data_IF_172480601698
#
_entry.id   IF_172480601698
#
_cell.length_a   1.000
_cell.length_b   1.000
_cell.length_c   1.000
_cell.angle_alpha   90.00
_cell.angle_beta   90.00
_cell.angle_gamma   90.00
#
_symmetry.space_group_name_H-M   'P 1'
#
loop_
_entity.id
_entity.type
_entity.pdbx_description
1 polymer ?
#
# COMPACT_ATOMS: atom_id res chain seq x y z
N UNK A 1 41.44 2.72 -16.23
CA UNK A 1 41.17 3.42 -17.81
C UNK A 1 40.43 3.80 -18.21
N UNK A 2 39.58 4.52 -18.68
CA UNK A 2 38.30 4.22 -19.52
C UNK A 2 39.09 3.95 -20.96
N UNK A 3 38.72 2.43 -21.20
CA UNK A 3 39.27 2.34 -22.99
C UNK A 3 37.58 2.71 -23.95
N UNK A 4 37.80 3.76 -24.07
CA UNK A 4 37.14 4.51 -25.52
C UNK A 4 36.89 3.05 -26.32
N UNK A 5 35.47 2.72 -26.58
CA UNK A 5 34.90 1.89 -27.55
C UNK A 5 36.05 2.12 -28.90
N UNK A 6 36.41 1.33 -30.20
CA UNK A 6 36.83 1.81 -31.20
C UNK A 6 36.04 2.06 -32.49
N UNK A 7 35.27 3.13 -32.80
CA UNK A 7 34.25 3.35 -33.59
C UNK A 7 34.62 2.95 -34.85
N UNK A 8 34.49 2.04 -35.80
CA UNK A 8 34.68 2.01 -36.79
C UNK A 8 33.90 2.51 -38.06
N UNK A 9 34.33 3.51 -38.43
CA UNK A 9 34.25 4.58 -39.15
C UNK A 9 33.20 3.62 -40.25
N UNK A 10 32.08 3.56 -40.43
CA UNK A 10 30.88 3.04 -41.19
C UNK A 10 31.29 4.33 -42.80
N UNK A 11 32.36 4.62 -43.79
CA UNK A 11 32.28 5.42 -44.82
C UNK A 11 31.27 5.49 -45.45
N UNK A 12 30.02 5.33 -45.08
CA UNK A 12 28.68 5.78 -45.88
C UNK A 12 27.88 6.65 -45.06
N UNK A 13 27.25 7.72 -45.86
CA UNK A 13 26.51 8.70 -45.21
C UNK A 13 25.26 8.25 -44.68
N UNK A 14 24.30 8.39 -44.35
CA UNK A 14 23.22 8.20 -44.08
C UNK A 14 22.27 8.65 -45.55
N UNK A 15 22.74 9.90 -46.49
CA UNK A 15 22.23 9.42 -47.68
C UNK A 15 22.67 8.49 -48.28
N UNK A 16 23.76 8.10 -48.33
CA UNK A 16 23.97 7.07 -49.12
C UNK A 16 23.31 5.62 -49.13
N UNK A 17 23.47 5.42 -47.60
CA UNK A 17 22.29 4.13 -47.04
C UNK A 17 20.67 4.35 -47.78
N UNK A 18 20.22 5.26 -47.79
CA UNK A 18 18.84 5.89 -48.08
C UNK A 18 18.66 5.71 -48.99
N UNK A 19 19.87 6.25 -50.26
CA UNK A 19 19.59 5.86 -51.78
C UNK A 19 20.14 4.65 -52.23
N UNK A 20 20.49 4.24 -51.95
CA UNK A 20 21.31 2.44 -51.97
C UNK A 20 19.97 1.46 -51.69
N UNK A 21 18.97 1.87 -50.23
CA UNK A 21 18.01 1.52 -50.17
C UNK A 21 16.84 1.62 -51.84
N UNK A 22 16.55 2.55 -51.88
CA UNK A 22 15.90 3.29 -52.95
C UNK A 22 16.27 2.10 -54.19
N UNK A 23 17.45 2.08 -54.66
CA UNK A 23 17.93 1.97 -55.39
C UNK A 23 17.52 0.13 -55.51
N UNK A 24 17.42 -0.74 -54.69
CA UNK A 24 17.14 -1.83 -54.15
C UNK A 24 15.68 -2.49 -54.37
N UNK A 25 15.13 -1.63 -53.80
CA UNK A 25 13.70 -1.72 -53.51
C UNK A 25 13.08 -2.20 -54.81
N UNK A 26 11.24 -1.79 -54.85
CA UNK A 26 9.95 -2.22 -55.58
C UNK A 26 10.14 -0.47 -56.55
N UNK A 27 9.88 -1.16 -57.89
CA UNK A 27 9.10 0.19 -58.49
C UNK A 27 8.19 1.04 -57.97
N UNK A 28 7.17 0.66 -57.03
CA UNK A 28 6.53 1.48 -56.20
C UNK A 28 7.68 2.50 -55.12
N UNK A 29 8.04 1.74 -54.62
CA UNK A 29 9.02 2.36 -53.44
C UNK A 29 9.78 3.22 -53.93
N UNK A 30 9.99 3.24 -55.24
CA UNK A 30 11.12 3.99 -55.74
C UNK A 30 10.68 5.37 -56.25
N UNK A 31 9.42 5.06 -56.99
CA UNK A 31 8.22 6.13 -57.51
C UNK A 31 8.17 7.04 -56.20
N UNK A 32 7.37 6.34 -55.15
CA UNK A 32 7.10 7.09 -53.79
C UNK A 32 7.86 8.12 -53.24
N UNK A 33 9.22 7.27 -53.22
CA UNK A 33 10.02 7.91 -52.28
C UNK A 33 11.58 8.88 -52.69
N UNK A 34 11.47 10.50 -52.61
CA UNK A 34 12.83 10.99 -53.30
C UNK A 34 14.08 10.44 -52.96
N UNK A 35 14.89 10.70 -54.38
CA UNK A 35 16.56 10.25 -54.05
C UNK A 35 17.01 12.03 -53.08
N UNK A 36 17.45 12.01 -52.16
CA UNK A 36 18.02 12.83 -50.95
C UNK A 36 19.34 13.11 -51.60
N UNK A 37 19.90 14.06 -51.88
CA UNK A 37 21.43 14.79 -51.91
C UNK A 37 21.52 15.35 -50.96
N UNK A 38 20.67 15.85 -50.00
CA UNK A 38 21.23 17.05 -48.89
C UNK A 38 20.66 16.41 -47.12
N UNK A 39 21.34 16.90 -46.54
CA UNK A 39 20.79 15.69 -45.18
C UNK A 39 19.45 16.54 -44.69
N UNK A 40 19.45 17.94 -44.82
CA UNK A 40 18.36 18.59 -44.36
C UNK A 40 17.03 17.38 -44.89
N UNK A 41 16.89 17.14 -45.98
CA UNK A 41 15.98 15.82 -46.74
C UNK A 41 15.68 14.28 -46.49
N UNK A 42 16.32 14.38 -45.62
CA UNK A 42 15.92 12.86 -44.65
C UNK A 42 14.83 12.57 -43.89
N UNK A 43 14.22 14.06 -43.40
CA UNK A 43 12.92 13.90 -42.85
C UNK A 43 11.92 13.41 -44.04
N UNK A 44 11.91 13.98 -45.19
CA UNK A 44 11.05 14.39 -46.10
C UNK A 44 10.73 12.14 -46.21
N UNK A 45 11.68 11.57 -46.22
CA UNK A 45 11.65 10.14 -46.33
C UNK A 45 11.06 9.66 -45.43
N UNK A 46 11.02 9.97 -44.03
CA UNK A 46 10.32 9.64 -43.03
C UNK A 46 8.80 10.11 -42.82
N UNK A 47 8.43 10.84 -43.16
CA UNK A 47 7.20 11.44 -43.66
C UNK A 47 6.43 10.59 -44.37
N UNK A 48 6.69 10.53 -45.84
CA UNK A 48 6.23 9.24 -46.68
C UNK A 48 5.91 7.87 -46.12
N UNK A 49 7.25 7.15 -45.15
CA UNK A 49 7.53 6.28 -44.74
C UNK A 49 6.08 6.08 -43.48
N UNK A 50 5.95 6.99 -42.73
CA UNK A 50 4.86 6.92 -41.88
C UNK A 50 3.20 6.41 -42.54
N UNK A 51 3.09 7.76 -43.14
CA UNK A 51 2.06 7.41 -44.00
C UNK A 51 1.41 5.90 -45.40
N UNK A 52 2.57 5.71 -45.31
CA UNK A 52 2.33 4.42 -45.90
C UNK A 52 2.58 2.72 -45.37
N UNK A 53 1.85 1.95 -44.86
CA UNK A 53 2.77 0.91 -44.05
C UNK A 53 3.20 -0.25 -44.72
N UNK A 54 2.63 -0.44 -45.71
CA UNK A 54 3.56 -1.27 -46.79
C UNK A 54 4.80 -1.12 -47.48
N UNK A 55 5.29 0.03 -47.62
CA UNK A 55 6.48 0.72 -48.18
C UNK A 55 7.34 1.01 -46.68
N UNK A 56 6.56 1.61 -45.45
CA UNK A 56 7.59 0.95 -44.00
C UNK A 56 8.07 -0.61 -44.46
N UNK A 57 7.06 -1.41 -44.50
CA UNK A 57 7.61 -2.56 -43.86
C UNK A 57 8.68 -3.19 -45.10
N UNK A 58 8.60 -2.68 -46.64
CA UNK A 58 9.67 -3.12 -47.48
C UNK A 58 11.22 -2.24 -47.12
N UNK A 59 11.13 -0.93 -46.50
CA UNK A 59 12.41 -0.13 -46.31
C UNK A 59 12.38 -1.29 -44.53
N UNK A 60 11.66 -1.60 -43.90
CA UNK A 60 12.12 -2.43 -42.56
C UNK A 60 12.88 -3.71 -42.70
N UNK A 61 12.26 -4.76 -43.79
CA UNK A 61 12.99 -5.39 -44.57
C UNK A 61 14.75 -4.87 -44.75
N UNK A 62 14.95 -4.05 -45.71
CA UNK A 62 16.42 -3.87 -46.24
C UNK A 62 16.97 -2.86 -45.05
N UNK A 63 16.67 -2.42 -44.00
CA UNK A 63 17.35 -2.21 -42.87
C UNK A 63 17.27 -3.23 -41.69
N UNK A 64 17.16 -4.32 -41.67
CA UNK A 64 17.01 -5.05 -41.08
C UNK A 64 18.65 -5.92 -41.52
N UNK A 65 18.49 -6.30 -43.10
CA UNK A 65 20.35 -6.87 -43.07
C UNK A 65 20.98 -5.61 -43.02
N UNK A 66 20.94 -4.30 -42.39
CA UNK A 66 22.21 -3.17 -42.68
C UNK A 66 21.97 -2.56 -41.16
N UNK A 67 21.12 -2.84 -39.98
CA UNK A 67 21.64 -1.94 -38.67
C UNK A 67 22.92 -2.07 -38.37
N UNK A 68 23.31 -0.62 -38.19
CA UNK A 68 24.66 -0.49 -38.17
C UNK A 68 25.00 -0.19 -36.24
N UNK A 69 23.72 0.20 -35.70
CA UNK A 69 24.15 0.03 -34.55
C UNK A 69 22.07 0.35 -33.82
N UNK A 70 22.33 -0.49 -32.41
CA UNK A 70 21.03 -0.52 -32.02
C UNK A 70 21.26 0.72 -30.60
N UNK A 71 20.79 1.06 -30.57
CA UNK A 71 20.62 2.18 -29.31
C UNK A 71 19.53 1.44 -27.97
N UNK A 72 19.93 0.85 -27.44
CA UNK A 72 19.72 0.52 -26.13
C UNK A 72 19.42 1.52 -25.05
N UNK A 73 17.98 1.69 -24.71
CA UNK A 73 17.91 3.11 -24.05
C UNK A 73 17.12 2.40 -22.59
N UNK A 74 17.78 2.36 -21.44
CA UNK A 74 17.41 2.05 -19.78
C UNK A 74 17.18 3.00 -18.63
N UNK A 75 15.84 2.59 -18.36
CA UNK A 75 15.68 3.75 -17.08
C UNK A 75 16.15 2.92 -16.21
N UNK A 76 16.65 2.87 -14.57
CA UNK A 76 16.55 2.30 -13.74
C UNK A 76 16.06 3.02 -12.59
N UNK A 77 15.05 2.24 -11.81
CA UNK A 77 14.13 2.79 -10.80
C UNK A 77 15.08 2.26 -9.73
N UNK A 78 15.36 3.16 -8.47
CA UNK A 78 15.22 2.37 -7.24
C UNK A 78 14.19 2.84 -6.34
N UNK A 79 13.63 1.67 -5.51
CA UNK A 79 12.43 2.37 -4.45
C UNK A 79 13.22 2.99 -3.15
N UNK A 80 12.85 4.14 -3.35
CA UNK A 80 12.97 5.87 -2.42
C UNK A 80 12.63 4.97 -0.61
N UNK A 81 11.86 4.01 -0.56
CA UNK A 81 11.44 3.47 0.81
C UNK A 81 11.93 2.75 1.55
N UNK A 82 12.94 1.64 0.73
CA UNK A 82 13.69 0.73 0.96
C UNK A 82 14.37 1.06 2.27
N UNK A 83 14.56 2.03 2.83
CA UNK A 83 15.09 2.20 4.36
C UNK A 83 13.64 2.01 5.22
N UNK A 84 12.52 2.17 5.26
CA UNK A 84 11.68 1.59 5.99
C UNK A 84 11.45 0.08 5.95
N UNK A 85 11.90 -0.63 5.42
CA UNK A 85 12.04 -1.91 5.70
C UNK A 85 12.54 -2.32 7.03
N UNK A 86 12.57 -3.80 7.36
CA UNK A 86 12.67 -3.92 8.75
C UNK A 86 13.80 -5.07 8.70
N UNK A 87 14.35 -5.42 7.39
CA UNK A 87 15.12 -6.42 7.18
C UNK A 87 14.44 -7.96 6.33
N UNK A 88 15.35 -8.79 6.57
CA UNK A 88 15.27 -10.33 6.43
C UNK A 88 14.56 -11.71 7.23
N UNK A 89 13.37 -12.34 7.32
CA UNK A 89 13.01 -13.90 7.92
C UNK A 89 13.14 -14.56 7.19
N UNK A 90 14.51 -15.17 7.65
CA UNK A 90 14.75 -16.53 7.31
C UNK A 90 13.44 -17.77 7.18
N UNK A 91 13.41 -17.72 8.17
CA UNK A 91 12.54 -18.99 8.94
C UNK A 91 11.32 -18.33 9.54
N UNK A 92 10.37 -18.91 9.80
CA UNK A 92 8.55 -18.38 10.34
C UNK A 92 7.75 -18.18 9.09
N UNK A 93 6.47 -18.12 9.46
CA UNK A 93 5.73 -17.45 8.50
C UNK A 93 5.04 -16.02 9.07
N UNK A 94 5.20 -15.74 10.32
CA UNK A 94 4.33 -14.98 10.90
C UNK A 94 5.18 -14.57 11.61
N UNK A 95 5.46 -12.91 12.13
CA UNK A 95 6.01 -11.97 13.24
C UNK A 95 4.48 -11.44 14.33
N UNK A 96 5.12 -11.83 15.21
CA UNK A 96 3.79 -10.80 16.60
C UNK A 96 4.81 -9.87 17.02
N UNK A 97 4.18 -8.89 16.80
CA UNK A 97 4.39 -8.20 18.12
C UNK A 97 3.52 -7.58 18.79
N UNK A 98 4.13 -7.62 20.09
CA UNK A 98 3.87 -7.65 21.79
C UNK A 98 4.02 -6.29 21.98
N UNK A 99 3.04 -5.23 22.53
CA UNK A 99 3.37 -4.26 23.44
C UNK A 99 2.23 -4.35 24.67
N UNK A 100 3.13 -3.63 25.38
CA UNK A 100 2.79 -3.42 27.07
C UNK A 100 2.58 -2.81 27.48
N UNK A 101 1.15 -1.87 27.66
CA UNK A 101 0.67 -0.62 28.35
C UNK A 101 1.23 -0.36 29.54
N UNK A 102 0.97 1.28 29.92
CA UNK A 102 1.58 1.24 31.03
C UNK A 102 -0.07 1.11 32.23
N UNK A 103 1.13 0.73 33.57
CA UNK A 103 0.30 0.44 34.27
C UNK A 103 -0.10 1.65 35.22
N UNK A 104 -1.74 1.46 35.54
CA UNK A 104 -2.42 2.67 36.54
C UNK A 104 -1.68 2.11 37.45
N UNK A 105 -1.77 3.40 38.40
CA UNK A 105 -0.74 3.26 39.71
C UNK A 105 -2.62 3.79 40.34
N UNK A 106 -2.14 3.11 42.29
CA UNK A 106 -3.50 3.09 43.02
C UNK A 106 -2.48 3.67 43.94
N UNK A 107 -3.66 4.42 45.08
CA UNK A 107 -3.43 5.14 45.99
C UNK A 107 -2.69 4.53 47.18
N UNK A 108 -1.89 4.08 47.71
CA UNK A 108 -1.40 3.83 48.98
C UNK A 108 -2.33 4.23 50.24
N UNK A 109 -2.90 3.02 50.62
CA UNK A 109 -3.55 3.22 51.79
C UNK A 109 -3.68 1.78 52.34
N UNK A 110 -2.55 2.07 53.78
CA UNK A 110 -3.09 0.59 54.75
C UNK A 110 -3.97 -0.16 55.29
N UNK A 111 -4.98 0.52 55.08
CA UNK A 111 -6.84 0.02 55.27
C UNK A 111 -6.87 -0.77 54.54
N UNK A 112 -6.47 -0.56 53.29
CA UNK A 112 -7.08 -1.71 52.03
C UNK A 112 -5.92 -2.26 51.66
N UNK A 113 -5.16 -2.68 52.69
CA UNK A 113 -3.47 -3.30 52.18
C UNK A 113 -3.88 -5.04 52.03
N UNK A 114 -4.83 -5.37 53.09
CA UNK A 114 -5.20 -7.08 53.19
C UNK A 114 -6.26 -7.69 52.34
N UNK A 115 -7.03 -6.77 51.87
CA UNK A 115 -7.92 -6.93 50.77
C UNK A 115 -6.56 -6.93 48.77
N UNK A 116 -5.62 -6.54 49.18
CA UNK A 116 -5.03 -5.97 47.46
C UNK A 116 -3.79 -7.53 47.97
N UNK A 117 -3.14 -7.53 49.00
CA UNK A 117 -1.76 -8.55 49.38
C UNK A 117 -1.87 -9.24 48.54
N UNK A 118 -3.21 -10.92 48.13
CA UNK A 118 -3.11 -11.48 47.00
C UNK A 118 -3.87 -11.57 46.01
N UNK A 119 -4.11 -10.10 45.51
CA UNK A 119 -5.07 -9.72 44.21
C UNK A 119 -3.70 -9.31 43.32
N UNK A 120 -3.89 -10.36 42.38
CA UNK A 120 -3.43 -10.72 41.33
C UNK A 120 -3.75 -9.41 39.97
N UNK A 121 -2.82 -8.54 39.86
CA UNK A 121 -3.00 -7.35 38.66
C UNK A 121 -2.37 -7.99 37.40
N UNK A 122 -3.11 -8.09 36.30
CA UNK A 122 -2.72 -8.56 34.88
C UNK A 122 -2.39 -7.37 34.22
N UNK A 123 -0.91 -7.87 33.70
CA UNK A 123 -0.26 -6.59 32.76
C UNK A 123 -1.96 -6.19 31.52
N UNK A 124 -2.14 -5.19 31.03
CA UNK A 124 -2.49 -5.03 30.10
C UNK A 124 -1.12 -5.36 28.95
N UNK A 125 -1.99 -6.63 28.08
CA UNK A 125 -0.71 -6.76 26.72
C UNK A 125 -1.65 -6.87 25.48
N UNK A 126 -1.06 -6.38 24.48
CA UNK A 126 -1.58 -6.25 23.08
C UNK A 126 -0.71 -6.72 22.31
N UNK A 127 -1.38 -7.79 21.10
CA UNK A 127 -0.90 -8.81 20.21
C UNK A 127 -1.03 -7.86 19.03
N UNK A 128 -0.27 -8.25 17.86
CA UNK A 128 -0.97 -8.10 16.46
C UNK A 128 0.37 -9.03 15.56
N UNK A 129 -0.06 -10.16 14.73
CA UNK A 129 0.18 -10.91 13.81
C UNK A 129 0.57 -9.99 12.57
N UNK A 130 1.58 -10.07 11.65
CA UNK A 130 1.68 -10.05 10.59
C UNK A 130 2.42 -11.31 9.87
N UNK A 131 1.51 -11.81 8.95
CA UNK A 131 2.52 -13.16 8.09
C UNK A 131 2.30 -12.62 6.39
N UNK A 132 2.96 -13.80 5.69
CA UNK A 132 3.32 -13.46 4.20
C UNK A 132 2.23 -13.18 3.83
N UNK A 133 1.91 -11.99 2.90
CA UNK A 133 0.88 -11.78 2.18
C UNK A 133 1.45 -11.60 0.86
N UNK A 134 2.60 -11.26 0.32
CA UNK A 134 2.74 -11.19 -1.00
C UNK A 134 4.18 -12.35 -1.27
N UNK A 135 3.61 -13.00 -2.32
CA UNK A 135 4.01 -13.71 -3.19
C UNK A 135 4.04 -13.98 -4.81
N UNK A 136 5.16 -13.15 -5.13
CA UNK A 136 4.75 -12.65 -6.89
C UNK A 136 6.26 -13.32 -7.12
N UNK A 137 5.71 -14.04 -8.88
CA UNK A 137 7.41 -14.07 -9.68
C UNK A 137 7.20 -13.51 -10.53
N UNK A 138 8.22 -13.14 -10.82
CA UNK A 138 8.82 -12.64 -12.51
C UNK A 138 9.42 -13.34 -12.99
N UNK A 139 8.67 -14.15 -14.07
CA UNK A 139 9.00 -14.86 -15.03
C UNK A 139 10.00 -14.14 -16.73
N UNK A 140 10.80 -14.58 -16.88
CA UNK A 140 11.68 -13.68 -18.33
C UNK A 140 11.91 -14.78 -19.02
N UNK A 141 12.09 -15.11 -20.21
CA UNK A 141 12.42 -16.01 -21.26
C UNK A 141 12.98 -15.08 -22.03
N UNK A 142 14.27 -16.17 -22.38
CA UNK A 142 15.31 -15.63 -23.63
C UNK A 142 15.92 -16.58 -24.22
N UNK A 143 15.57 -16.48 -25.66
CA UNK A 143 16.42 -17.36 -26.83
C UNK A 143 17.04 -16.64 -27.35
N UNK A 144 18.61 -17.42 -26.82
CA UNK A 144 19.66 -16.86 -27.15
C UNK A 144 20.15 -16.92 -28.63
N UNK A 145 19.24 -17.90 -29.54
CA UNK A 145 19.77 -17.93 -31.07
C UNK A 145 18.80 -17.24 -31.88
N UNK A 146 17.92 -16.83 -31.20
CA UNK A 146 16.70 -15.47 -32.12
C UNK A 146 17.92 -14.52 -31.59
N UNK A 147 17.80 -14.16 -30.70
CA UNK A 147 19.07 -12.97 -30.58
C UNK A 147 19.94 -12.52 -31.03
N UNK A 148 20.86 -13.87 -31.60
CA UNK A 148 22.13 -14.12 -32.16
C UNK A 148 21.65 -13.69 -33.77
N UNK A 149 20.28 -14.03 -34.38
CA UNK A 149 20.52 -13.57 -35.41
C UNK A 149 20.30 -12.06 -35.83
N UNK A 150 19.27 -11.38 -34.55
CA UNK A 150 18.80 -9.98 -34.87
C UNK A 150 20.26 -9.39 -34.68
N UNK A 151 21.29 -9.76 -33.61
CA UNK A 151 22.34 -8.47 -33.60
C UNK A 151 23.56 -8.98 -34.46
N UNK A 152 24.21 -7.86 -35.24
CA UNK A 152 25.19 -7.79 -35.97
C UNK A 152 26.59 -8.34 -34.91
N UNK A 153 26.23 -8.13 -33.74
CA UNK A 153 27.83 -8.09 -32.51
C UNK A 153 27.69 -8.96 -31.55
N UNK A 154 27.69 -9.69 -30.72
CA UNK A 154 28.23 -10.64 -29.86
C UNK A 154 28.40 -10.28 -28.60
N UNK A 155 28.20 -8.73 -28.46
CA UNK A 155 28.50 -7.61 -27.30
C UNK A 155 27.07 -7.31 -27.15
N UNK A 156 26.39 -6.87 -28.33
CA UNK A 156 25.04 -6.35 -27.82
C UNK A 156 23.96 -7.40 -27.48
N UNK A 157 24.48 -8.52 -28.41
CA UNK A 157 23.20 -9.97 -27.37
C UNK A 157 23.65 -10.05 -26.11
N UNK A 158 24.97 -10.00 -25.32
CA UNK A 158 25.43 -9.78 -24.05
C UNK A 158 24.58 -8.56 -23.13
N UNK A 159 24.95 -7.43 -23.81
CA UNK A 159 24.49 -6.39 -23.31
C UNK A 159 22.68 -6.25 -23.26
N UNK A 160 22.30 -6.46 -24.26
CA UNK A 160 20.85 -6.81 -24.18
C UNK A 160 20.35 -7.85 -22.80
N UNK A 161 21.17 -9.37 -23.12
CA UNK A 161 20.38 -10.11 -21.74
C UNK A 161 20.82 -9.57 -20.64
N UNK A 162 21.48 -8.60 -20.71
CA UNK A 162 22.63 -8.33 -18.87
C UNK A 162 20.86 -7.03 -18.78
N UNK A 163 21.01 -6.22 -19.90
CA UNK A 163 19.63 -5.50 -19.26
C UNK A 163 18.06 -5.84 -19.36
N UNK A 164 17.58 -7.19 -20.04
CA UNK A 164 16.26 -8.08 -19.98
C UNK A 164 16.33 -8.22 -18.39
N UNK A 165 17.57 -8.44 -17.46
CA UNK A 165 17.86 -9.29 -16.32
C UNK A 165 17.74 -7.91 -15.07
N UNK A 166 18.52 -7.12 -15.50
CA UNK A 166 18.28 -5.90 -14.84
C UNK A 166 17.19 -5.17 -14.59
N UNK A 167 16.26 -5.74 -15.71
CA UNK A 167 14.69 -4.67 -15.80
C UNK A 167 13.63 -5.68 -15.11
N UNK A 168 14.15 -6.82 -14.96
CA UNK A 168 13.51 -7.93 -13.31
C UNK A 168 13.49 -7.25 -12.21
N UNK A 169 14.85 -6.92 -11.88
CA UNK A 169 14.89 -6.02 -10.96
C UNK A 169 14.47 -5.05 -10.45
N UNK A 170 14.70 -4.06 -11.79
CA UNK A 170 13.87 -2.67 -11.47
C UNK A 170 12.25 -2.82 -11.77
N UNK A 171 11.74 -4.04 -12.45
CA UNK A 171 10.06 -3.73 -12.11
C UNK A 171 10.09 -4.69 -10.76
N UNK A 172 10.67 -5.15 -9.63
CA UNK A 172 10.42 -5.16 -7.99
C UNK A 172 11.10 -4.34 -7.50
N UNK A 173 11.34 -3.33 -7.74
CA UNK A 173 11.57 -2.30 -6.89
C UNK A 173 10.59 -1.35 -7.12
N UNK A 174 9.88 -1.09 -8.38
CA UNK A 174 8.54 -0.42 -8.59
C UNK A 174 7.68 -1.25 -7.63
N UNK A 175 6.91 -2.49 -8.03
CA UNK A 175 6.16 -3.09 -7.11
C UNK A 175 6.17 -2.59 -5.82
N UNK A 176 7.64 -2.96 -5.40
CA UNK A 176 7.54 -2.94 -3.66
C UNK A 176 7.05 -1.14 -3.35
N UNK A 177 7.74 -0.11 -4.15
CA UNK A 177 7.31 1.33 -4.42
C UNK A 177 5.32 1.60 -4.41
N UNK A 178 4.78 0.54 -5.21
CA UNK A 178 3.82 0.64 -5.10
C UNK A 178 2.86 0.37 -4.23
N UNK A 179 3.99 -0.98 -3.32
CA UNK A 179 3.08 -1.55 -2.45
C UNK A 179 3.21 -0.66 -1.30
N UNK A 180 4.34 0.08 -0.93
CA UNK A 180 4.14 1.22 0.37
C UNK A 180 3.18 2.44 -0.26
N UNK A 181 2.32 2.35 -0.78
CA UNK A 181 1.77 3.19 -1.69
C UNK A 181 0.84 3.15 -1.34
N UNK A 182 0.08 1.36 -1.80
CA UNK A 182 -0.74 0.53 -1.61
C UNK A 182 -1.61 0.72 0.09
N UNK A 183 -0.24 0.33 1.10
CA UNK A 183 -0.49 0.11 2.23
C UNK A 183 -1.03 1.80 2.85
N UNK A 184 -0.48 2.90 2.34
CA UNK A 184 -1.23 4.18 2.91
C UNK A 184 -2.20 3.89 2.40
N UNK A 185 -2.64 3.94 1.06
CA UNK A 185 -3.96 4.23 0.74
C UNK A 185 -5.24 3.21 1.24
N UNK A 186 -5.35 2.50 1.35
CA UNK A 186 -5.97 1.67 2.68
C UNK A 186 -5.85 1.40 3.82
N UNK A 187 -4.55 2.09 4.43
CA UNK A 187 -4.25 1.81 5.80
C UNK A 187 -5.45 3.73 6.30
N UNK A 188 -5.36 4.62 5.58
CA UNK A 188 -6.08 5.91 5.21
C UNK A 188 -7.73 5.28 5.19
N UNK A 189 -7.40 4.60 3.75
CA UNK A 189 -9.28 4.55 3.86
C UNK A 189 -10.40 3.29 4.91
N UNK A 190 -9.31 2.42 5.68
CA UNK A 190 -9.77 1.95 6.58
C UNK A 190 -9.64 2.39 8.06
N UNK A 191 -9.57 3.49 7.91
CA UNK A 191 -9.43 4.58 9.40
C UNK A 191 -8.11 4.26 10.28
N UNK A 192 -7.06 3.85 9.85
CA UNK A 192 -6.06 3.44 10.73
C UNK A 192 -5.09 4.80 10.95
N UNK A 193 -5.01 5.80 10.59
CA UNK A 193 -4.97 7.15 10.32
C UNK A 193 -5.92 7.88 11.16
N UNK A 194 -4.79 8.40 12.23
CA UNK A 194 -5.63 9.74 12.79
C UNK A 194 -5.71 10.71 12.07
N UNK A 195 -7.06 11.67 11.02
CA UNK A 195 -7.38 12.49 10.72
C UNK A 195 -6.99 13.86 11.38
N UNK A 196 -6.18 14.72 11.31
CA UNK A 196 -5.75 15.95 11.70
C UNK A 196 -6.13 16.91 10.31
N UNK A 197 -7.31 18.00 10.27
CA UNK A 197 -7.63 18.98 9.31
C UNK A 197 -6.37 20.30 9.60
N UNK A 198 -6.37 20.89 7.96
CA UNK A 198 -5.17 21.54 8.07
C UNK A 198 -5.87 22.80 6.58
N UNK A 199 -6.35 23.46 6.77
CA UNK A 199 -6.30 24.77 6.01
C UNK A 199 -4.75 24.96 5.29
N UNK A 200 -4.85 24.45 4.31
CA UNK A 200 -3.66 25.19 3.57
C UNK A 200 -3.75 25.93 2.09
N UNK A 201 -5.24 26.28 1.93
CA UNK A 201 -5.86 26.78 0.87
C UNK A 201 -5.54 28.24 0.98
N UNK A 202 -5.49 28.74 2.26
CA UNK A 202 -5.39 30.55 3.08
C UNK A 202 -4.19 30.57 3.35
N UNK A 203 -3.54 29.30 3.53
CA UNK A 203 -1.67 29.98 4.00
C UNK A 203 -1.07 28.57 4.27
N UNK A 204 -0.72 28.60 3.27
CA UNK A 204 0.67 27.22 3.53
C UNK A 204 1.56 26.76 4.25
N UNK A 205 1.33 27.72 5.09
CA UNK A 205 2.08 27.76 6.67
C UNK A 205 1.57 27.20 7.97
N UNK A 206 0.22 27.24 7.73
CA UNK A 206 -0.40 26.53 8.64
C UNK A 206 -0.21 24.74 8.45
N UNK A 207 -0.07 24.53 7.23
CA UNK A 207 0.21 22.67 7.35
C UNK A 207 1.53 22.82 7.64
N UNK A 208 3.05 23.37 7.58
CA UNK A 208 4.33 23.16 8.54
C UNK A 208 3.93 23.68 9.51
N UNK A 209 3.07 24.75 10.39
CA UNK A 209 2.64 24.23 11.83
C UNK A 209 2.31 22.87 12.47
N UNK A 210 1.06 22.60 11.47
CA UNK A 210 0.58 21.65 12.17
C UNK A 210 1.55 20.15 11.71
N UNK A 211 2.35 20.07 11.12
CA UNK A 211 3.02 19.07 10.81
C UNK A 211 4.64 19.24 12.18
N UNK A 212 4.82 20.09 12.30
CA UNK A 212 5.81 20.49 13.35
C UNK A 212 5.65 20.06 14.70
N UNK A 213 3.78 20.69 14.61
CA UNK A 213 3.39 20.48 16.00
C UNK A 213 3.11 18.86 16.00
N UNK A 214 2.50 18.23 15.17
CA UNK A 214 2.06 16.53 15.76
C UNK A 214 3.22 15.95 15.24
N UNK A 215 4.80 16.44 14.50
CA UNK A 215 6.31 15.43 15.47
C UNK A 215 6.49 15.93 16.79
N UNK A 216 6.12 16.97 17.08
CA UNK A 216 6.61 17.43 18.96
C UNK A 216 5.86 16.36 19.50
N UNK A 217 4.19 16.37 19.29
CA UNK A 217 3.66 15.93 20.19
C UNK A 217 3.85 14.33 20.22
N UNK A 218 4.25 13.86 19.05
CA UNK A 218 4.96 12.22 19.04
C UNK A 218 6.22 11.86 19.87
N UNK A 219 6.97 12.96 20.35
CA UNK A 219 7.44 12.83 21.53
C UNK A 219 7.22 13.04 22.65
N UNK A 220 6.06 12.90 23.25
CA UNK A 220 5.04 13.05 24.65
C UNK A 220 4.07 11.75 24.48
N UNK A 221 3.99 10.87 25.18
CA UNK A 221 2.84 9.79 25.48
C UNK A 221 1.66 10.25 25.16
N UNK A 222 1.21 9.31 24.33
CA UNK A 222 -0.43 10.04 24.45
C UNK A 222 -1.06 8.30 23.30
N UNK A 223 -1.95 8.34 23.30
CA UNK A 223 -3.07 7.40 23.07
C UNK A 223 -3.41 7.65 21.66
N UNK A 224 -3.51 9.08 21.88
CA UNK A 224 -4.81 9.61 20.13
C UNK A 224 -4.09 9.38 19.11
N UNK A 225 -3.19 8.60 18.82
CA UNK A 225 -2.73 8.93 17.28
C UNK A 225 -2.27 7.53 16.83
N UNK A 226 -2.52 6.48 17.50
CA UNK A 226 -2.37 4.93 17.37
C UNK A 226 -4.11 4.36 17.30
N UNK A 227 -3.91 3.38 15.92
CA UNK A 227 -5.32 2.68 15.59
C UNK A 227 -5.61 2.07 17.36
N UNK A 228 -4.87 1.41 17.99
CA UNK A 228 -5.12 0.01 19.13
C UNK A 228 -5.40 1.29 20.20
N UNK A 229 -5.49 2.74 19.90
CA UNK A 229 -5.20 3.58 21.46
C UNK A 229 -4.65 3.37 22.79
N UNK A 230 -2.76 2.34 22.10
CA UNK A 230 -2.41 1.88 23.00
C UNK A 230 -1.52 3.59 23.26
N UNK A 231 -0.55 3.77 24.64
CA UNK A 231 -0.05 4.63 25.07
C UNK A 231 1.49 4.82 24.39
N UNK A 232 2.22 5.36 23.52
CA UNK A 232 3.03 4.92 23.06
C UNK A 232 3.66 6.57 22.35
N UNK A 233 5.15 6.69 22.27
CA UNK A 233 5.99 7.67 22.12
C UNK A 233 7.12 7.83 20.50
N UNK A 234 7.11 8.34 19.70
CA UNK A 234 7.97 8.54 18.79
C UNK A 234 9.06 9.13 19.03
N UNK A 235 10.60 9.24 19.26
CA UNK A 235 11.63 10.36 18.93
C UNK A 235 11.55 10.65 17.63
N UNK A 236 12.00 12.12 17.68
CA UNK A 236 11.89 12.67 16.29
C UNK A 236 12.71 12.21 15.18
N UNK A 237 13.72 11.28 15.51
CA UNK A 237 14.50 10.53 14.43
C UNK A 237 13.70 9.70 13.78
N UNK A 238 12.76 9.13 14.35
CA UNK A 238 12.27 8.17 13.47
C UNK A 238 10.66 8.02 13.05
N UNK A 239 10.10 9.73 13.03
CA UNK A 239 9.23 10.25 12.13
C UNK A 239 9.90 10.59 10.60
N UNK A 240 8.72 9.70 10.10
CA UNK A 240 8.42 9.87 8.28
C UNK A 240 7.50 10.80 7.85
N UNK A 241 7.79 11.58 7.19
CA UNK A 241 6.57 12.43 6.58
C UNK A 241 6.66 12.16 5.22
N UNK A 242 5.21 12.39 4.66
CA UNK A 242 5.67 11.94 2.85
C UNK A 242 4.29 13.05 2.66
N UNK A 243 4.60 13.29 1.80
CA UNK A 243 4.30 14.13 0.53
C UNK A 243 4.45 14.04 -0.93
N UNK A 244 3.18 14.56 -1.58
CA UNK A 244 3.48 14.64 -2.95
C UNK A 244 4.40 15.27 -3.50
N UNK A 245 4.72 15.29 -4.98
CA UNK A 245 5.44 15.94 -5.51
C UNK A 245 5.18 17.83 -5.77
N UNK A 246 3.84 17.86 -6.03
CA UNK A 246 3.29 19.55 -6.53
C UNK A 246 2.93 20.14 -5.10
N UNK A 247 2.44 19.59 -3.85
CA UNK A 247 2.72 19.91 -2.53
C UNK A 247 4.21 20.66 -2.05
N UNK A 248 4.90 19.57 -1.68
CA UNK A 248 6.36 19.57 -1.53
C UNK A 248 7.29 20.67 -1.96
N UNK A 249 7.27 20.80 -3.78
CA UNK A 249 7.22 21.99 -4.16
C UNK A 249 7.09 23.29 -3.83
N UNK A 250 4.82 23.35 -4.15
CA UNK A 250 4.54 24.43 -3.17
C UNK A 250 5.38 24.88 -1.74
N UNK A 251 5.26 23.93 -0.99
CA UNK A 251 5.85 24.46 0.21
C UNK A 251 6.83 24.91 0.40
N UNK A 252 8.24 24.54 -0.52
CA UNK A 252 9.13 24.97 -0.60
C UNK A 252 9.52 26.28 -0.71
N UNK A 253 8.69 27.06 -2.20
CA UNK A 253 9.02 27.83 -2.95
C UNK A 253 8.03 29.08 -1.85
N UNK A 254 6.82 28.55 -1.03
CA UNK A 254 6.28 29.99 -0.24
C UNK A 254 6.39 29.82 0.88
N UNK A 255 7.02 28.75 1.62
CA UNK A 255 7.57 28.89 2.85
C UNK A 255 8.94 28.31 3.36
N UNK A 256 9.40 27.93 2.51
CA UNK A 256 11.06 27.57 2.88
C UNK A 256 11.85 29.19 2.10
N UNK A 257 11.44 29.18 1.14
CA UNK A 257 11.79 30.55 0.16
C UNK A 257 11.37 31.89 1.16
N UNK A 258 10.43 32.13 1.89
CA UNK A 258 10.44 33.35 2.48
C UNK A 258 10.93 33.28 4.02
N UNK A 259 11.14 32.29 4.31
CA UNK A 259 12.00 31.77 5.67
C UNK A 259 13.40 32.85 5.95
N UNK A 260 13.37 33.26 6.81
CA UNK A 260 14.81 33.84 7.08
C UNK A 260 15.78 32.73 7.93
N UNK A 261 15.16 31.83 8.53
CA UNK A 261 15.96 30.76 9.65
C UNK A 261 15.19 29.92 8.62
N UNK A 262 15.92 29.36 8.02
CA UNK A 262 15.66 27.62 6.80
C UNK A 262 15.77 26.54 8.12
N UNK A 263 16.17 26.41 9.31
CA UNK A 263 16.48 25.50 10.03
C UNK A 263 15.31 25.60 10.89
N UNK A 264 14.43 26.50 11.10
CA UNK A 264 13.10 26.38 11.54
C UNK A 264 11.57 26.48 11.37
N UNK A 265 11.94 26.64 9.93
CA UNK A 265 10.89 26.17 8.77
C UNK A 265 11.25 25.12 8.14
N UNK A 266 12.46 24.31 8.05
CA UNK A 266 12.36 22.72 7.71
C UNK A 266 11.71 21.98 8.94
N UNK A 267 11.11 21.00 8.22
CA UNK A 267 10.52 19.60 8.75
C UNK A 267 11.88 18.85 9.35
N UNK A 268 11.98 18.84 10.62
CA UNK A 268 12.99 18.20 11.02
C UNK A 268 13.13 16.65 11.02
N UNK A 269 12.19 15.76 11.19
CA UNK A 269 12.11 13.87 10.58
C UNK A 269 12.06 14.21 9.14
N UNK A 270 12.37 13.06 8.74
CA UNK A 270 12.79 12.32 7.13
C UNK A 270 11.93 12.64 6.17
N UNK A 271 11.51 13.69 5.39
CA UNK A 271 10.80 13.73 4.22
C UNK A 271 11.01 12.33 3.29
N UNK A 272 10.01 12.13 2.47
CA UNK A 272 9.67 11.13 1.62
C UNK A 272 8.99 11.89 0.60
N UNK A 273 9.25 11.66 -0.64
CA UNK A 273 8.19 12.01 -1.69
C UNK A 273 7.55 10.92 -2.42
N UNK A 274 5.83 11.08 -2.29
CA UNK A 274 5.35 10.36 -3.60
C UNK A 274 5.04 11.36 -5.07
N UNK A 275 4.90 10.39 -5.75
CA UNK A 275 4.44 10.54 -6.80
C UNK A 275 3.63 11.57 -6.77
N UNK A 276 1.99 11.02 -6.60
CA UNK A 276 0.58 11.51 -6.51
C UNK A 276 -0.10 10.78 -5.47
N UNK A 277 -0.93 11.37 -4.94
CA UNK A 277 -2.02 10.54 -4.02
C UNK A 277 -3.45 10.03 -4.84
N UNK A 278 -3.46 10.20 -5.87
CA UNK A 278 -5.25 10.42 -7.00
C UNK A 278 -4.45 9.25 -7.85
N UNK A 279 -3.10 8.73 -8.04
CA UNK A 279 -3.26 7.97 -9.08
C UNK A 279 -2.72 6.68 -8.39
N UNK A 280 -3.37 5.68 -8.83
CA UNK A 280 -2.74 3.96 -8.44
C UNK A 280 -2.34 3.26 -9.74
N UNK A 281 -1.11 2.53 -9.93
CA UNK A 281 -1.49 1.30 -11.17
C UNK A 281 -2.26 0.31 -11.15
N UNK A 282 -3.15 0.57 -10.98
CA UNK A 282 -4.37 -0.70 -11.11
C UNK A 282 -4.03 -1.72 -11.92
N UNK A 283 -3.40 -1.43 -13.33
CA UNK A 283 -3.12 -2.07 -14.42
C UNK A 283 -2.12 -3.14 -13.83
N UNK A 284 -1.26 -2.92 -13.30
CA UNK A 284 -0.16 -3.52 -13.29
C UNK A 284 -0.50 -4.77 -11.75
N UNK A 285 -1.09 -3.76 -10.88
CA UNK A 285 -1.66 -4.97 -9.80
C UNK A 285 -2.83 -5.76 -10.32
N UNK A 286 -3.48 -5.32 -11.19
CA UNK A 286 -4.34 -6.36 -11.42
C UNK A 286 -4.24 -7.61 -12.44
N UNK A 287 -3.00 -7.90 -13.10
CA UNK A 287 -2.38 -8.95 -12.88
C UNK A 287 -1.55 -9.67 -12.30
N UNK A 288 -1.15 -8.80 -11.19
CA UNK A 288 -0.89 -9.85 -9.84
C UNK A 288 -1.90 -10.34 -9.18
N UNK A 289 -2.84 -9.66 -8.87
CA UNK A 289 -3.99 -9.92 -8.46
C UNK A 289 -5.20 -11.24 -8.96
N UNK A 290 -4.86 -11.09 -10.49
CA UNK A 290 -5.70 -12.46 -11.14
C UNK A 290 -4.47 -13.66 -10.49
N UNK A 291 -3.52 -13.58 -10.29
CA UNK A 291 -2.69 -15.05 -9.66
C UNK A 291 -2.47 -14.95 -7.78
N UNK A 292 -2.87 -13.75 -7.04
CA UNK A 292 -2.73 -13.80 -5.67
C UNK A 292 -3.86 -13.12 -4.79
N UNK A 293 -4.30 -13.62 -4.01
CA UNK A 293 -5.48 -13.64 -3.34
C UNK A 293 -5.35 -13.06 -2.17
N UNK A 294 -3.91 -12.29 -1.77
CA UNK A 294 -3.74 -10.95 -0.79
C UNK A 294 -3.39 -9.72 -0.84
N UNK A 295 -3.85 -9.35 -1.72
CA UNK A 295 -3.94 -7.91 -2.55
C UNK A 295 -5.18 -7.56 -2.67
N UNK A 296 -6.08 -6.40 -2.57
CA UNK A 296 -7.33 -6.26 -2.76
C UNK A 296 -7.03 -4.90 -3.87
N UNK A 297 -8.17 -4.56 -4.87
CA UNK A 297 -8.30 -3.52 -5.11
C UNK A 297 -8.16 -2.02 -4.80
N UNK A 298 -7.32 -1.18 -5.10
CA UNK A 298 -7.08 0.31 -4.57
C UNK A 298 -8.70 0.97 -5.74
N UNK A 299 -10.34 1.54 -4.93
CA UNK A 299 -10.89 1.51 -5.82
C UNK A 299 -10.93 3.08 -6.35
N UNK A 300 -11.49 3.66 -6.85
CA UNK A 300 -11.54 5.22 -7.18
C UNK A 300 -12.56 6.01 -6.54
N UNK A 301 -13.36 5.13 -5.27
CA UNK A 301 -14.08 5.37 -4.29
C UNK A 301 -12.28 6.11 -3.57
N UNK A 302 -11.76 5.29 -2.92
CA UNK A 302 -10.62 5.27 -1.88
C UNK A 302 -9.68 6.37 -2.32
N UNK A 303 -9.66 6.34 -4.06
CA UNK A 303 -8.61 7.77 -4.74
C UNK A 303 -9.13 8.80 -4.65
N UNK A 304 -10.78 8.74 -4.48
CA UNK A 304 -11.33 10.10 -4.38
C UNK A 304 -10.97 10.67 -2.75
N UNK A 305 -10.80 10.00 -1.74
CA UNK A 305 -10.60 10.59 -0.65
C UNK A 305 -8.97 10.79 -0.46
N UNK A 306 -8.47 10.27 -0.91
CA UNK A 306 -6.57 10.64 -1.17
C UNK A 306 -6.54 12.07 -1.71
N UNK A 307 -7.20 12.19 -2.71
CA UNK A 307 -7.17 13.59 -3.29
C UNK A 307 -7.17 14.78 -2.31
N UNK A 308 -8.03 14.72 -1.10
CA UNK A 308 -7.74 15.58 0.01
C UNK A 308 -6.57 15.86 1.29
N UNK A 309 -5.46 14.42 0.74
CA UNK A 309 -4.61 13.94 1.17
C UNK A 309 -3.73 15.38 1.58
N UNK A 310 -2.76 16.04 2.10
CA UNK A 310 -1.88 16.86 1.98
C UNK A 310 -0.42 16.08 2.17
N UNK A 311 -0.31 15.49 3.34
CA UNK A 311 0.37 14.95 3.78
C UNK A 311 0.21 13.68 5.00
N UNK A 312 1.47 12.46 4.86
CA UNK A 312 1.10 11.76 6.37
C UNK A 312 2.71 11.72 6.86
N UNK A 313 1.96 11.62 8.35
CA UNK A 313 3.19 11.30 9.47
C UNK A 313 2.95 10.36 10.17
N UNK A 314 3.93 9.30 10.02
CA UNK A 314 4.26 8.23 10.79
C UNK A 314 5.63 7.97 11.15
N UNK A 315 5.41 6.58 12.52
CA UNK A 315 6.77 6.28 12.89
C UNK A 315 7.12 5.51 12.18
N UNK A 316 8.67 5.33 11.61
CA UNK A 316 9.28 4.65 10.88
C UNK A 316 8.53 3.10 11.11
N UNK A 317 8.00 2.75 12.45
CA UNK A 317 8.27 1.55 12.98
C UNK A 317 6.46 1.28 12.43
N UNK A 318 5.65 1.91 11.75
CA UNK A 318 4.57 1.62 11.39
C UNK A 318 4.48 0.62 10.43
N UNK A 319 5.01 0.76 9.25
CA UNK A 319 5.54 -0.31 8.05
C UNK A 319 6.34 -1.55 8.79
N UNK A 320 5.39 -2.32 8.74
CA UNK A 320 5.94 -3.86 8.93
C UNK A 320 5.92 -4.50 8.00
N UNK A 321 7.16 -4.48 7.30
CA UNK A 321 7.48 -4.51 5.47
C UNK A 321 9.15 -5.71 5.99
N UNK A 322 8.67 -6.99 5.31
CA UNK A 322 9.53 -7.77 5.65
C UNK A 322 10.19 -8.68 4.32
N UNK A 323 11.38 -8.66 4.11
CA UNK A 323 11.25 -9.85 2.86
C UNK A 323 11.86 -11.42 3.50
N UNK A 324 11.01 -12.16 2.87
CA UNK A 324 11.44 -13.60 3.25
C UNK A 324 11.85 -14.68 2.20
N UNK A 325 11.44 -14.19 1.13
CA UNK A 325 12.20 -14.89 -0.52
C UNK A 325 13.03 -13.37 -1.37
N UNK A 326 13.99 -14.11 -1.61
CA UNK A 326 14.84 -13.41 -2.96
C UNK A 326 15.25 -13.96 -3.43
N UNK A 327 14.86 -14.58 -4.53
CA UNK A 327 15.88 -15.49 -5.26
C UNK A 327 15.44 -15.65 -6.87
N UNK A 328 16.32 -15.81 -8.11
CA UNK A 328 16.45 -16.18 -8.84
C UNK A 328 16.64 -17.50 -9.44
N UNK A 329 15.95 -18.31 -10.07
CA UNK A 329 16.32 -19.41 -10.31
C UNK A 329 15.94 -19.25 -12.26
N UNK A 330 16.54 -20.74 -13.00
CA UNK A 330 16.53 -20.54 -14.05
C UNK A 330 16.29 -21.91 -14.37
N UNK A 331 16.14 -22.35 -15.71
CA UNK A 331 15.50 -23.45 -16.57
C UNK A 331 15.41 -23.58 -17.75
N UNK A 332 16.63 -23.98 -18.28
CA UNK A 332 16.56 -24.76 -19.81
C UNK A 332 15.77 -25.54 -20.59
N UNK A 333 14.73 -24.99 -20.79
CA UNK A 333 14.41 -25.66 -22.34
C UNK A 333 14.93 -26.66 -23.70
N UNK A 334 15.24 -27.80 -23.62
CA UNK A 334 16.25 -27.95 -24.28
C UNK A 334 15.82 -28.24 -25.84
N UNK A 335 14.49 -28.86 -25.67
CA UNK A 335 13.53 -28.79 -27.03
C UNK A 335 13.73 -27.48 -28.03
N UNK A 336 12.99 -26.21 -27.02
CA UNK A 336 13.04 -25.49 -27.75
C UNK A 336 14.13 -24.28 -27.59
N UNK A 337 15.66 -24.11 -27.15
CA UNK A 337 16.79 -23.61 -27.07
C UNK A 337 16.20 -22.21 -26.27
N UNK A 338 15.35 -22.48 -25.55
CA UNK A 338 15.32 -21.16 -24.69
C UNK A 338 15.68 -21.21 -22.88
N UNK A 339 15.78 -20.10 -22.80
CA UNK A 339 16.16 -20.14 -20.78
C UNK A 339 15.26 -19.48 -20.23
N UNK A 340 14.28 -19.81 -18.83
CA UNK A 340 12.90 -19.49 -18.55
C UNK A 340 13.87 -18.85 -17.24
N UNK A 341 13.99 -17.39 -16.64
CA UNK A 341 14.67 -17.28 -15.43
C UNK A 341 13.24 -16.55 -14.76
N UNK A 342 13.09 -17.18 -13.67
CA UNK A 342 12.23 -16.89 -12.51
C UNK A 342 12.49 -16.24 -10.96
N UNK A 343 12.24 -15.02 -11.14
CA UNK A 343 12.80 -14.22 -10.09
C UNK A 343 11.67 -14.25 -9.07
N UNK A 344 11.76 -14.65 -8.26
CA UNK A 344 11.03 -15.31 -7.14
C UNK A 344 11.11 -14.55 -5.47
N UNK A 345 9.50 -13.43 -5.12
CA UNK A 345 9.98 -12.46 -4.71
C UNK A 345 9.04 -12.52 -3.54
N UNK A 346 9.26 -13.10 -1.90
CA UNK A 346 7.89 -13.20 -1.12
C UNK A 346 8.44 -12.55 -0.25
N UNK A 347 7.16 -11.46 0.30
CA UNK A 347 7.04 -10.56 1.45
C UNK A 347 6.23 -10.06 2.57
N UNK A 348 6.64 -10.51 3.45
CA UNK A 348 5.48 -9.56 4.91
C UNK A 348 5.24 -8.10 4.81
N UNK A 349 4.37 -7.96 4.18
CA UNK A 349 3.63 -6.22 4.05
C UNK A 349 2.84 -6.19 4.92
N UNK A 350 2.80 -5.30 5.93
CA UNK A 350 1.66 -4.90 6.69
C UNK A 350 1.77 -3.83 7.77
N UNK A 351 1.06 -3.02 8.39
CA UNK A 351 1.42 -2.29 9.40
C UNK A 351 0.90 -2.27 10.71
N UNK A 352 1.77 -1.50 11.24
CA UNK A 352 1.70 -1.82 13.10
C UNK A 352 0.43 -1.04 13.38
N UNK A 353 -0.44 -1.79 14.25
CA UNK A 353 -1.56 -0.81 15.12
C UNK A 353 -1.04 -0.05 16.29
N UNK A 354 0.26 -0.04 16.96
CA UNK A 354 0.90 0.27 18.04
C UNK A 354 1.92 1.58 17.43
N UNK A 355 1.67 1.67 16.50
CA UNK A 355 2.69 2.88 16.08
C UNK A 355 1.94 4.50 15.54
N UNK A 356 2.52 5.40 16.04
CA UNK A 356 1.92 6.63 15.56
C UNK A 356 1.70 6.61 14.10
N UNK A 357 0.54 7.43 13.46
CA UNK A 357 0.40 7.60 12.37
C UNK A 357 -1.20 8.38 12.15
N UNK A 358 -0.73 9.72 11.61
CA UNK A 358 -1.50 11.08 11.11
C UNK A 358 -1.52 11.13 9.78
N UNK A 359 -2.71 11.25 9.50
CA UNK A 359 -3.21 12.14 7.86
C UNK A 359 -3.53 13.69 7.73
N UNK A 360 -2.84 14.42 7.08
CA UNK A 360 -3.27 15.59 6.85
C UNK A 360 -4.20 15.74 5.81
N UNK A 361 -5.43 16.24 6.11
CA UNK A 361 -6.65 16.54 5.18
C UNK A 361 -6.96 17.71 5.20
N UNK A 362 -7.14 18.66 3.88
CA UNK A 362 -7.87 20.07 3.48
C UNK A 362 -9.57 19.79 4.55
N UNK A 363 -9.14 20.96 5.34
CA UNK A 363 -10.57 20.73 6.45
C UNK A 363 -12.44 20.65 5.57
N UNK A 364 -12.43 21.29 4.91
CA UNK A 364 -13.43 20.56 3.74
C UNK A 364 -13.64 19.27 3.67
N UNK A 365 -12.73 18.64 3.71
CA UNK A 365 -12.86 17.10 3.16
C UNK A 365 -12.44 16.06 4.11
N UNK A 366 -12.48 16.14 5.35
CA UNK A 366 -12.59 14.97 6.42
C UNK A 366 -13.54 14.24 6.69
N UNK A 367 -13.01 12.76 6.36
CA UNK A 367 -14.04 11.55 6.16
C UNK A 367 -14.83 11.87 7.47
N UNK A 368 -16.45 11.83 6.94
CA UNK A 368 -17.32 12.16 7.20
C UNK A 368 -17.56 10.45 8.04
N UNK A 369 -17.21 10.38 9.71
CA UNK A 369 -17.75 8.80 9.80
C UNK A 369 -19.13 8.42 9.07
N UNK A 370 -19.24 7.11 8.96
CA UNK A 370 -20.39 6.44 7.93
C UNK A 370 -21.57 6.51 8.93
N UNK A 371 -22.81 7.34 8.41
CA UNK A 371 -23.98 7.51 8.89
C UNK A 371 -24.39 6.95 10.52
N UNK A 372 -24.20 5.21 9.53
CA UNK A 372 -24.92 3.67 10.06
C UNK A 372 -23.77 2.79 9.85
N UNK A 373 -23.36 1.68 10.70
CA UNK A 373 -22.56 0.84 10.61
C UNK A 373 -23.23 -0.79 10.69
N UNK A 374 -23.39 -1.97 9.65
CA UNK A 374 -24.27 -3.03 10.27
C UNK A 374 -23.26 -4.15 10.51
N UNK A 375 -23.71 -4.68 11.43
CA UNK A 375 -23.41 -5.90 12.00
C UNK A 375 -23.92 -6.99 12.21
N UNK A 376 -23.06 -8.24 11.55
CA UNK A 376 -24.11 -9.39 11.46
C UNK A 376 -23.50 -10.44 12.27
N UNK A 377 -24.32 -11.05 12.59
CA UNK A 377 -24.63 -12.19 13.35
C UNK A 377 -24.13 -13.42 12.68
N UNK A 378 -22.77 -13.80 12.85
CA UNK A 378 -22.06 -14.89 11.99
C UNK A 378 -22.71 -15.78 12.83
N UNK A 379 -22.71 -16.38 14.38
CA UNK A 379 -23.04 -17.60 14.81
C UNK A 379 -23.50 -17.14 16.10
N UNK A 380 -24.69 -17.91 16.35
CA UNK A 380 -25.30 -18.35 17.71
C UNK A 380 -25.25 -19.51 18.03
N UNK A 381 -24.98 -20.08 19.75
CA UNK A 381 -24.26 -20.90 20.34
C UNK A 381 -25.36 -20.81 21.73
N UNK A 382 -25.96 -21.64 21.71
CA UNK A 382 -26.69 -22.33 22.75
C UNK A 382 -26.18 -23.17 23.88
N UNK A 383 -26.33 -22.79 25.08
CA UNK A 383 -25.81 -24.06 26.42
C UNK A 383 -26.81 -24.08 26.84
N UNK A 384 -26.31 -25.11 28.37
CA UNK A 384 -27.81 -24.65 29.78
C UNK A 384 -27.14 -23.85 30.52
N UNK A 385 -26.44 -22.89 30.04
CA UNK A 385 -25.91 -21.97 31.03
C UNK A 385 -25.86 -20.85 30.41
N UNK A 386 -25.62 -20.13 29.38
CA UNK A 386 -25.45 -19.42 28.39
C UNK A 386 -25.65 -19.44 26.91
N UNK A 387 -26.25 -18.29 26.01
CA UNK A 387 -26.18 -18.11 24.48
C UNK A 387 -25.16 -17.00 24.59
N UNK A 388 -24.43 -17.42 23.14
CA UNK A 388 -23.66 -16.32 23.04
C UNK A 388 -23.92 -16.45 20.74
N UNK A 389 -23.65 -15.05 20.93
CA UNK A 389 -24.25 -14.21 19.97
C UNK A 389 -22.74 -13.70 19.28
N UNK A 390 -22.17 -14.35 18.27
CA UNK A 390 -20.75 -13.62 17.85
C UNK A 390 -21.35 -12.60 16.42
N UNK A 391 -20.93 -11.45 17.05
CA UNK A 391 -21.16 -10.71 15.89
C UNK A 391 -19.73 -9.95 15.26
N UNK A 392 -20.08 -9.91 13.68
CA UNK A 392 -19.11 -9.26 12.64
C UNK A 392 -19.04 -7.77 12.10
N UNK A 393 -18.64 -6.77 12.12
CA UNK A 393 -18.75 -5.94 11.31
C UNK A 393 -18.07 -6.44 9.89
N UNK A 394 -18.46 -5.26 8.99
CA UNK A 394 -17.71 -5.38 7.77
C UNK A 394 -16.74 -4.27 7.58
N UNK A 395 -16.52 -3.17 8.79
CA UNK A 395 -15.73 -2.50 8.78
C UNK A 395 -14.70 -3.14 9.60
N UNK A 396 -13.63 -2.92 9.25
CA UNK A 396 -12.09 -2.55 10.58
C UNK A 396 -11.82 -1.79 11.34
N UNK A 397 -11.43 -2.51 12.87
CA UNK A 397 -11.50 -1.83 14.13
C UNK A 397 -12.27 -0.86 14.98
N UNK A 398 -13.87 -1.70 14.84
CA UNK A 398 -14.59 -2.10 15.53
C UNK A 398 -14.58 -2.56 17.23
N UNK A 399 -14.85 -1.25 18.07
CA UNK A 399 -14.74 -2.41 19.18
C UNK A 399 -16.20 -2.13 20.31
N UNK A 400 -16.45 -3.16 20.63
CA UNK A 400 -17.53 -2.98 21.23
C UNK A 400 -17.82 -2.94 22.81
N UNK A 401 -18.71 -2.18 22.91
CA UNK A 401 -18.40 -1.34 24.25
C UNK A 401 -19.51 -2.40 25.61
N UNK A 402 -18.57 -2.57 26.20
CA UNK A 402 -19.86 -2.90 27.89
C UNK A 402 -20.22 -2.20 28.06
N UNK A 403 -21.54 -2.12 28.46
CA UNK A 403 -22.80 -0.94 28.56
C UNK A 403 -22.99 -1.38 29.89
N UNK A 404 -23.56 -0.01 30.82
CA UNK A 404 -23.78 -0.29 31.83
C UNK A 404 -25.52 -1.09 32.30
N UNK A 405 -26.15 -1.31 31.41
CA UNK A 405 -27.50 -2.33 31.28
C UNK A 405 -27.16 -3.74 31.42
N UNK A 406 -26.28 -3.65 30.19
CA UNK A 406 -25.54 -5.31 29.99
C UNK A 406 -24.99 -5.35 31.45
N UNK A 407 -23.84 -4.72 32.33
CA UNK A 407 -23.60 -4.97 33.36
C UNK A 407 -24.12 -5.49 34.24
N UNK A 408 -25.42 -4.67 34.58
CA UNK A 408 -26.54 -4.62 35.64
C UNK A 408 -27.17 -6.38 35.35
N UNK A 409 -27.80 -6.60 33.76
CA UNK A 409 -28.03 -7.71 33.90
C UNK A 409 -27.03 -9.18 33.35
N UNK A 410 -25.43 -8.90 34.04
CA UNK A 410 -25.21 -9.99 34.22
C UNK A 410 -24.39 -10.21 32.96
N UNK A 411 -24.73 -9.80 31.97
CA UNK A 411 -24.47 -9.99 30.40
C UNK A 411 -22.63 -9.43 29.93
N UNK A 412 -21.86 -10.30 29.32
CA UNK A 412 -20.65 -9.62 29.12
C UNK A 412 -20.59 -9.93 27.48
N UNK A 413 -20.50 -8.55 27.28
CA UNK A 413 -19.77 -8.15 25.62
C UNK A 413 -18.66 -8.36 25.85
N UNK A 414 -17.67 -8.97 25.01
CA UNK A 414 -16.32 -9.03 24.36
C UNK A 414 -16.14 -7.74 23.12
N UNK A 415 -15.16 -7.09 23.42
CA UNK A 415 -14.52 -6.17 22.53
C UNK A 415 -14.59 -6.74 21.22
N UNK A 416 -14.64 -7.77 20.81
CA UNK A 416 -14.38 -8.28 19.50
C UNK A 416 -16.00 -9.30 19.09
N UNK A 417 -16.90 -8.57 19.57
CA UNK A 417 -18.07 -9.23 18.93
C UNK A 417 -18.85 -10.48 19.81
N UNK A 418 -18.16 -11.20 20.43
CA UNK A 418 -18.65 -12.08 21.21
C UNK A 418 -19.84 -11.53 22.43
N UNK A 419 -21.12 -11.62 22.53
CA UNK A 419 -21.88 -11.53 23.62
C UNK A 419 -22.35 -12.81 24.10
N UNK A 420 -22.41 -12.57 25.50
CA UNK A 420 -22.61 -13.49 26.09
C UNK A 420 -23.78 -13.56 27.13
N UNK A 421 -25.26 -14.45 26.66
CA UNK A 421 -26.36 -13.92 27.57
C UNK A 421 -25.89 -15.02 28.44
N UNK A 422 -26.50 -15.01 30.01
CA UNK A 422 -26.72 -15.89 30.99
C UNK A 422 -28.26 -16.64 30.70
N UNK A 423 -28.22 -17.89 30.96
CA UNK A 423 -29.72 -17.92 30.96
C UNK A 423 -30.62 -17.82 32.27
N UNK A 424 -31.97 -17.36 31.96
CA UNK A 424 -33.15 -16.78 32.55
C UNK A 424 -32.93 -15.28 32.91
N UNK A 425 -31.66 -14.49 32.24
CA UNK A 425 -31.90 -13.35 32.23
C UNK A 425 -32.77 -12.51 31.54
N UNK A 426 -33.95 -13.08 30.21
CA UNK A 426 -34.62 -12.19 29.75
C UNK A 426 -36.15 -13.00 29.71
N UNK A 427 -36.98 -12.62 28.86
CA UNK A 427 -38.29 -12.95 28.86
C UNK A 427 -38.79 -12.31 27.48
N UNK A 428 -39.95 -13.24 26.53
CA UNK A 428 -39.63 -12.77 25.13
C UNK A 428 -40.15 -11.55 25.09
N UNK A 429 -38.96 -10.81 24.04
CA UNK A 429 -39.32 -9.87 23.47
C UNK A 429 -38.37 -8.56 23.81
N UNK A 430 -37.13 -9.39 24.73
CA UNK A 430 -36.10 -7.96 25.32
C UNK A 430 -35.31 -7.78 23.88
N UNK A 431 -35.06 -6.26 24.03
CA UNK A 431 -34.15 -5.82 23.42
C UNK A 431 -32.42 -5.24 24.44
N UNK A 432 -31.30 -5.43 23.96
CA UNK A 432 -29.77 -5.04 24.19
C UNK A 432 -29.73 -3.95 23.32
N UNK A 433 -28.89 -3.04 23.80
CA UNK A 433 -28.55 -1.89 23.06
C UNK A 433 -27.14 -2.43 23.02
N UNK A 434 -26.39 -2.78 21.84
CA UNK A 434 -25.19 -2.42 21.51
C UNK A 434 -24.38 -1.75 21.35
N UNK A 435 -23.55 -0.86 21.62
CA UNK A 435 -22.49 0.30 21.37
C UNK A 435 -21.19 -0.34 21.04
N UNK A 436 -21.43 0.35 19.64
CA UNK A 436 -19.72 0.38 19.40
C UNK A 436 -19.11 1.73 19.32
N UNK A 437 -17.70 1.45 19.48
CA UNK A 437 -16.77 3.06 18.72
C UNK A 437 -16.29 2.00 17.07
N UNK A 438 -16.50 3.21 16.43
CA UNK A 438 -15.67 3.38 15.01
C UNK A 438 -15.09 4.85 14.96
N UNK A 439 -14.20 5.24 14.49
CA UNK A 439 -13.22 6.47 14.26
C UNK A 439 -13.50 7.54 15.45
N UNK A 440 -13.39 7.21 16.77
CA UNK A 440 -13.85 7.96 17.55
C UNK A 440 -15.09 8.52 17.93
N UNK A 441 -16.25 7.50 16.96
CA UNK A 441 -17.35 8.34 17.27
C UNK A 441 -17.83 6.94 17.95
N UNK A 442 -19.33 7.04 18.47
CA UNK A 442 -20.35 6.05 19.44
C UNK A 442 -21.14 5.32 17.93
N UNK A 443 -21.24 4.44 17.65
CA UNK A 443 -22.75 3.55 17.23
C UNK A 443 -23.66 3.12 18.27
N UNK A 444 -24.79 3.05 17.86
CA UNK A 444 -25.58 2.17 18.93
C UNK A 444 -26.54 1.64 17.86
N UNK A 445 -27.34 0.40 18.28
CA UNK A 445 -28.42 0.19 17.99
C UNK A 445 -28.70 -1.42 18.61
N UNK A 446 -30.02 -1.79 18.34
CA UNK A 446 -30.56 -2.90 19.48
C UNK A 446 -30.66 -4.30 18.91
N UNK A 447 -29.76 -5.02 19.55
CA UNK A 447 -30.13 -6.80 19.11
C UNK A 447 -31.17 -6.89 20.13
N UNK A 448 -32.46 -8.01 19.54
CA UNK A 448 -33.45 -8.43 19.88
C UNK A 448 -32.66 -10.12 20.34
N UNK A 449 -33.06 -9.97 21.60
CA UNK A 449 -32.65 -11.14 22.55
C UNK A 449 -33.73 -12.10 22.91
N UNK A 450 -33.49 -13.69 22.69
CA UNK A 450 -35.13 -14.17 23.55
C UNK A 450 -34.71 -15.28 24.13
N UNK A 451 -35.14 -15.12 24.99
CA UNK A 451 -35.28 -16.27 26.18
C UNK A 451 -35.32 -17.72 26.12
N UNK A 452 -34.53 -18.79 26.31
CA UNK A 452 -34.97 -20.12 26.06
C UNK A 452 -35.78 -20.53 27.07
N UNK A 453 -36.64 -20.83 27.12
CA UNK A 453 -38.26 -21.21 27.82
C UNK A 453 -38.43 -22.47 27.47
N UNK A 454 -38.20 -23.43 27.76
CA UNK A 454 -39.31 -24.69 28.02
C UNK A 454 -39.26 -25.65 26.85
N UNK A 455 -38.29 -26.46 26.70
CA UNK A 455 -38.86 -28.00 26.20
C UNK A 455 -39.08 -28.53 25.04
N UNK A 456 -39.55 -27.38 24.47
CA UNK A 456 -39.46 -27.44 23.02
C UNK A 456 -38.84 -26.53 22.15
N UNK A 457 -38.32 -27.39 20.81
CA UNK A 457 -36.73 -26.63 20.06
C UNK A 457 -36.91 -25.04 19.99
N UNK A 458 -35.85 -24.34 20.28
CA UNK A 458 -36.19 -23.00 20.68
C UNK A 458 -35.20 -22.76 19.21
N UNK A 459 -36.30 -21.70 18.50
CA UNK A 459 -35.02 -21.26 17.19
C UNK A 459 -35.11 -19.11 17.30
N UNK A 460 -34.23 -18.99 17.77
CA UNK A 460 -33.59 -18.07 17.99
C UNK A 460 -34.19 -17.16 17.00
N UNK A 461 -34.95 -15.95 17.58
CA UNK A 461 -35.45 -14.49 16.55
C UNK A 461 -34.20 -13.88 16.00
N UNK A 462 -33.20 -14.26 16.40
CA UNK A 462 -32.32 -13.67 15.89
C UNK A 462 -30.82 -14.83 15.88
N UNK A 463 -30.92 -15.24 13.81
CA UNK A 463 -30.59 -16.12 13.28
C UNK A 463 -29.37 -15.93 13.00
N UNK A 464 -28.07 -16.89 12.82
CA UNK A 464 -26.79 -16.74 11.92
C UNK A 464 -27.36 -15.85 10.79
N UNK A 465 -26.71 -14.86 10.01
CA UNK A 465 -27.22 -14.41 9.13
C UNK A 465 -27.70 -13.10 8.92
N UNK A 466 -28.36 -12.71 10.53
CA UNK A 466 -29.31 -11.30 10.59
C UNK A 466 -28.27 -10.41 10.70
N UNK A 467 -28.92 -9.19 10.15
CA UNK A 467 -28.23 -7.61 10.35
C UNK A 467 -28.54 -6.85 11.18
N UNK A 468 -27.94 -6.40 12.33
CA UNK A 468 -28.05 -5.15 13.16
C UNK A 468 -27.10 -3.92 12.37
N UNK A 469 -28.39 -2.82 12.14
CA UNK A 469 -27.86 -0.94 11.80
C UNK A 469 -27.40 -0.42 13.06
N UNK A 470 -26.10 0.02 12.91
CA UNK A 470 -26.19 0.72 14.33
C UNK A 470 -25.79 2.09 13.51
N UNK A 471 -26.89 3.25 14.22
CA UNK A 471 -26.48 4.51 14.12
C UNK A 471 -26.14 5.21 14.66
N UNK A 472 -24.99 6.22 14.39
CA UNK A 472 -24.32 6.97 15.28
C UNK A 472 -25.18 7.86 16.06
N UNK A 473 -24.68 7.97 17.55
CA UNK A 473 -24.95 8.40 18.77
C UNK A 473 -24.84 10.04 18.40
N UNK A 474 -25.47 10.94 18.52
CA UNK A 474 -24.98 12.61 18.72
C UNK A 474 -24.98 13.18 19.70
#
# INVERSE_FOLDING_TARGET
MPKRIAVSQLNASTIDILNTIRQNASLQYQSSIPVITTEVEIPKVGEVLYGYPALANEFVNALVNRIAFVALNSATFNNAYADLKKGYIEFGETVEEVFTDIINAIAYSAEKAEARELKRYLPNVHTAFHSINWKVMYPVTIEREALRQAFISLQGVQDLIAEIVDRVYTSNEYDEFLLFKYLIIKGINSGKFKPVSVDTSTDMKNGGIAFRATANKFGFMSNAYTESGVRTTTPMERVRIFMDADFNASYDVNVLASAFNMDKATFMGKLHLIDDWTTFDNERFELIRAESDGLEEVTSTELAVMANVKAILVDERWFQIYDNLNVMTEKEVASGLYWNYFYHVWKTVSNSPFSNAVVFIEDTAMPTAPATLTATVESVSTSDNATIYTLTLAEDNVVFEQTEDATELGIAIHPYGAIIVPAGVFDDEDTLEVVVDHMEEQYAGDIQLVADNSGQTPVPATVAGDTITLTKVV
#
